data_IF_399282657359
#
_entry.id   IF_399282657359
#
_cell.length_a   1.000
_cell.length_b   1.000
_cell.length_c   1.000
_cell.angle_alpha   90.00
_cell.angle_beta   90.00
_cell.angle_gamma   90.00
#
_symmetry.space_group_name_H-M   'P 1'
#
loop_
_entity.id
_entity.type
_entity.pdbx_description
1 polymer ?
#
# COMPACT_ATOMS: atom_id res chain seq x y z
N UNK A 1 -9.25 9.38 -15.61
CA UNK A 1 -8.06 9.04 -16.23
C UNK A 1 -7.88 9.27 -17.65
N UNK A 2 -8.78 9.26 -18.53
CA UNK A 2 -8.73 10.01 -20.18
C UNK A 2 -7.97 11.53 -20.01
N UNK A 3 -8.52 12.74 -18.80
CA UNK A 3 -8.17 13.60 -19.00
C UNK A 3 -6.60 13.99 -18.54
N UNK A 4 -6.65 12.90 -17.15
CA UNK A 4 -4.79 13.02 -17.12
C UNK A 4 -3.87 12.72 -18.06
N UNK A 5 -4.16 11.61 -18.58
CA UNK A 5 -3.65 11.24 -20.14
C UNK A 5 -2.90 12.50 -20.92
N UNK A 6 -4.09 12.95 -20.93
CA UNK A 6 -4.36 14.28 -22.29
C UNK A 6 -3.08 15.16 -21.85
N UNK A 7 -3.18 15.50 -20.40
CA UNK A 7 -2.28 16.49 -19.81
C UNK A 7 -0.95 15.93 -19.51
N UNK A 8 -0.40 14.81 -20.04
CA UNK A 8 0.99 14.15 -19.77
C UNK A 8 1.17 13.69 -18.53
N UNK A 9 0.03 13.32 -17.62
CA UNK A 9 0.05 12.63 -16.26
C UNK A 9 0.43 11.42 -16.31
N UNK A 10 1.41 11.17 -15.73
CA UNK A 10 1.15 9.41 -15.41
C UNK A 10 0.05 8.87 -14.61
N UNK A 11 -0.50 7.90 -14.69
CA UNK A 11 -1.64 7.07 -13.78
C UNK A 11 -1.34 5.98 -12.85
N UNK A 12 -1.76 6.04 -12.11
CA UNK A 12 -1.68 5.29 -10.99
C UNK A 12 -2.97 4.64 -10.40
N UNK A 13 -3.25 3.51 -9.94
CA UNK A 13 -3.86 2.76 -9.22
C UNK A 13 -3.86 2.05 -8.08
N UNK A 14 -4.71 2.36 -7.37
CA UNK A 14 -4.00 1.35 -5.90
C UNK A 14 -5.31 0.81 -5.99
N UNK A 15 -5.49 -0.86 -5.50
CA UNK A 15 -7.05 -1.21 -5.01
C UNK A 15 -6.74 -2.51 -4.49
N UNK A 16 -7.62 -2.94 -3.65
CA UNK A 16 -7.75 -3.76 -2.33
C UNK A 16 -8.33 -5.17 -3.58
N UNK A 17 -8.33 -4.83 -4.76
CA UNK A 17 -8.81 -5.90 -5.86
C UNK A 17 -10.46 -6.75 -6.24
N UNK A 18 -10.97 -5.64 -5.07
CA UNK A 18 -12.87 -6.71 -4.66
C UNK A 18 -13.65 -6.44 -5.75
N UNK A 19 -13.00 -5.84 -6.84
CA UNK A 19 -13.91 -5.36 -7.95
C UNK A 19 -13.38 -5.34 -9.11
N UNK A 20 -11.92 -5.79 -9.16
CA UNK A 20 -10.92 -6.09 -10.29
C UNK A 20 -11.42 -6.91 -11.30
N UNK A 21 -12.52 -6.56 -11.89
CA UNK A 21 -13.37 -7.64 -13.06
C UNK A 21 -12.37 -7.61 -14.27
N UNK A 22 -12.86 -8.86 -15.30
CA UNK A 22 -12.11 -8.72 -16.22
C UNK A 22 -12.50 -7.55 -17.23
N UNK A 23 -14.07 -7.21 -17.08
CA UNK A 23 -14.07 -5.97 -18.14
C UNK A 23 -13.45 -4.62 -17.90
N UNK A 24 -13.86 -4.25 -15.84
CA UNK A 24 -12.75 -2.89 -15.59
C UNK A 24 -11.45 -3.54 -15.76
N UNK A 25 -10.80 -4.21 -16.05
CA UNK A 25 -9.44 -4.52 -16.22
C UNK A 25 -8.84 -4.04 -17.88
N UNK A 26 -9.64 -4.88 -19.11
CA UNK A 26 -9.85 -4.26 -20.44
C UNK A 26 -10.04 -2.72 -20.39
N UNK A 27 -11.13 -1.96 -19.97
CA UNK A 27 -11.21 -0.57 -18.85
C UNK A 27 -10.28 0.02 -18.98
N UNK A 28 -9.53 0.24 -18.10
CA UNK A 28 -8.79 0.61 -17.35
C UNK A 28 -7.20 0.30 -17.89
N UNK A 29 -6.62 -1.00 -17.88
CA UNK A 29 -5.26 -1.03 -19.09
C UNK A 29 -5.26 -0.16 -19.71
N UNK A 30 -5.22 0.17 -21.13
CA UNK A 30 -4.76 0.78 -21.61
C UNK A 30 -4.59 2.69 -21.67
N UNK A 31 -4.79 3.09 -20.30
CA UNK A 31 -4.27 4.24 -19.49
C UNK A 31 -3.65 4.12 -18.11
N UNK A 32 -3.04 3.06 -18.02
CA UNK A 32 -2.75 2.60 -16.29
C UNK A 32 -0.85 2.43 -17.01
N UNK A 33 -0.10 3.17 -15.78
CA UNK A 33 1.02 3.10 -16.04
C UNK A 33 1.29 2.41 -14.82
N UNK A 34 0.90 2.37 -13.76
CA UNK A 34 0.88 1.33 -12.23
C UNK A 34 -0.26 1.14 -12.37
N UNK A 35 -0.40 0.12 -11.35
CA UNK A 35 -1.49 -0.85 -10.65
C UNK A 35 -0.74 -1.72 -9.69
N UNK A 36 -1.31 -0.78 -8.17
CA UNK A 36 -0.80 -1.30 -6.79
C UNK A 36 -1.68 -1.89 -6.43
N UNK A 37 -1.83 -3.39 -5.95
CA UNK A 37 -2.86 -4.27 -5.48
C UNK A 37 -2.08 -4.84 -4.11
N UNK A 38 -3.04 -4.31 -2.92
CA UNK A 38 -2.95 -4.86 -1.43
C UNK A 38 -4.13 -5.96 -1.29
N UNK A 39 -2.94 -6.92 -0.63
CA UNK A 39 -3.10 -8.23 -0.72
C UNK A 39 -2.65 -8.35 0.68
N UNK A 40 -3.08 -8.73 1.94
CA UNK A 40 -2.58 -9.15 2.92
C UNK A 40 -2.06 -10.68 3.58
N UNK A 41 -3.30 -11.68 2.60
CA UNK A 41 -2.88 -12.34 3.26
C UNK A 41 -3.61 -13.21 1.91
N UNK A 42 -3.29 -14.87 1.60
CA UNK A 42 -3.37 -15.98 0.73
C UNK A 42 -4.66 -16.51 1.34
N UNK A 43 -5.44 -16.08 2.63
CA UNK A 43 -6.27 -17.60 3.31
C UNK A 43 -7.41 -16.48 3.37
N UNK A 44 -8.11 -16.77 3.09
CA UNK A 44 -9.36 -16.33 3.46
C UNK A 44 -10.18 -16.05 4.85
N UNK A 45 -9.94 -17.03 5.71
CA UNK A 45 -10.23 -16.95 7.01
C UNK A 45 -9.39 -15.84 7.80
N UNK A 46 -8.23 -15.93 7.43
CA UNK A 46 -6.93 -14.54 7.63
C UNK A 46 -7.80 -13.57 7.26
N UNK A 47 -7.80 -13.39 6.12
CA UNK A 47 -8.48 -12.06 5.12
C UNK A 47 -9.45 -11.76 5.99
N UNK A 48 -10.51 -12.75 6.31
CA UNK A 48 -11.73 -12.26 7.03
C UNK A 48 -11.77 -11.54 8.32
N UNK A 49 -10.38 -12.25 9.02
CA UNK A 49 -10.43 -12.01 10.55
C UNK A 49 -9.75 -10.59 10.46
N UNK A 50 -9.02 -10.17 9.51
CA UNK A 50 -8.64 -8.71 9.53
C UNK A 50 -9.30 -7.73 8.81
N UNK A 51 -10.21 -8.07 8.61
CA UNK A 51 -11.39 -7.44 8.10
C UNK A 51 -10.95 -7.14 6.12
N UNK A 52 -10.08 -7.83 5.53
CA UNK A 52 -10.06 -7.73 3.89
C UNK A 52 -11.16 -8.11 3.37
N UNK A 53 -12.23 -8.22 3.40
CA UNK A 53 -13.46 -8.75 3.00
C UNK A 53 -13.86 -7.25 1.97
N UNK A 54 -14.98 -7.63 0.98
CA UNK A 54 -16.15 -6.51 0.45
C UNK A 54 -16.96 -6.45 1.63
N UNK A 55 -18.14 -5.44 1.28
CA UNK A 55 -19.50 -5.02 1.71
C UNK A 55 -20.15 -6.05 1.66
N UNK A 56 -20.31 -7.00 1.30
CA UNK A 56 -20.76 -8.34 0.98
C UNK A 56 -19.89 -9.65 2.18
N UNK A 57 -18.72 -9.33 2.83
CA UNK A 57 -18.25 -10.27 3.63
C UNK A 57 -17.54 -11.20 2.42
N UNK A 58 -17.39 -10.64 1.17
CA UNK A 58 -16.32 -11.72 0.18
C UNK A 58 -15.20 -11.50 0.55
N UNK A 59 -14.40 -12.51 0.66
CA UNK A 59 -12.65 -12.15 0.81
C UNK A 59 -12.15 -12.61 -0.79
N UNK A 60 -11.31 -12.18 -1.16
CA UNK A 60 -10.00 -12.09 -2.74
C UNK A 60 -10.32 -13.41 -3.03
N UNK A 61 -11.24 -13.72 -4.05
CA UNK A 61 -10.70 -15.19 -5.07
C UNK A 61 -9.29 -15.03 -5.96
N UNK A 62 -8.44 -15.76 -5.69
CA UNK A 62 -7.02 -16.13 -5.92
C UNK A 62 -7.27 -16.58 -7.60
N UNK A 63 -8.51 -17.18 -7.86
CA UNK A 63 -8.71 -17.79 -9.21
C UNK A 63 -9.24 -16.23 -10.23
N UNK A 64 -10.30 -15.80 -9.38
CA UNK A 64 -10.58 -14.57 -10.42
C UNK A 64 -9.54 -13.40 -10.63
N UNK A 65 -8.57 -13.45 -9.36
CA UNK A 65 -7.77 -12.06 -10.11
C UNK A 65 -6.43 -12.75 -10.70
N UNK A 66 -6.20 -14.42 -11.04
CA UNK A 66 -5.74 -14.41 -11.61
C UNK A 66 -5.77 -14.28 -13.52
N UNK A 67 -7.41 -14.43 -13.53
CA UNK A 67 -7.80 -14.27 -14.64
C UNK A 67 -7.89 -12.93 -15.05
N UNK A 68 -8.03 -11.87 -13.88
CA UNK A 68 -7.87 -10.19 -14.09
C UNK A 68 -6.29 -9.88 -14.65
N UNK A 69 -5.70 -10.48 -13.86
CA UNK A 69 -4.26 -9.79 -14.18
C UNK A 69 -3.74 -10.63 -15.47
N UNK A 70 -4.07 -11.85 -16.12
CA UNK A 70 -3.69 -12.31 -17.58
C UNK A 70 -4.53 -11.21 -18.45
N UNK A 71 -5.42 -10.55 -18.34
CA UNK A 71 -6.57 -9.44 -18.96
C UNK A 71 -5.53 -8.49 -18.85
N UNK A 72 -5.17 -7.99 -17.45
CA UNK A 72 -4.29 -6.60 -17.43
C UNK A 72 -2.91 -6.76 -18.00
N UNK A 73 -2.48 -8.16 -18.74
CA UNK A 73 -1.11 -8.13 -19.39
C UNK A 73 -1.11 -8.12 -20.88
N UNK A 74 -2.20 -8.66 -20.94
CA UNK A 74 -2.72 -8.79 -22.44
C UNK A 74 -3.00 -7.52 -23.23
N UNK A 75 -3.79 -6.69 -22.17
CA UNK A 75 -4.44 -5.43 -22.45
C UNK A 75 -3.03 -4.33 -22.96
N UNK A 76 -2.00 -4.32 -21.43
CA UNK A 76 -1.10 -3.84 -21.34
C UNK A 76 -0.11 -4.16 -21.01
N UNK A 77 0.90 -4.94 -22.10
CA UNK A 77 2.16 -5.65 -21.45
C UNK A 77 2.89 -4.81 -20.68
N UNK A 78 3.12 -3.35 -20.47
CA UNK A 78 4.17 -2.50 -20.29
C UNK A 78 3.58 -1.86 -18.60
N UNK A 79 2.51 -2.20 -18.27
CA UNK A 79 2.33 -1.79 -16.80
C UNK A 79 2.66 -2.61 -16.00
N UNK A 80 3.41 -1.62 -15.21
CA UNK A 80 4.15 -1.73 -13.62
C UNK A 80 2.86 -2.34 -12.54
N UNK A 81 3.07 -3.62 -12.14
CA UNK A 81 2.08 -3.78 -10.97
C UNK A 81 3.10 -4.24 -9.53
N UNK A 82 2.39 -3.25 -8.31
CA UNK A 82 3.00 -3.28 -7.66
C UNK A 82 2.03 -4.57 -6.58
N UNK A 83 2.63 -4.86 -5.41
CA UNK A 83 1.72 -5.76 -4.20
C UNK A 83 2.44 -5.02 -3.13
N UNK A 84 1.17 -4.01 -2.10
CA UNK A 84 1.65 -4.18 -0.95
C UNK A 84 1.00 -5.24 -0.25
N UNK A 85 1.50 -5.50 1.01
CA UNK A 85 1.41 -6.38 2.15
C UNK A 85 1.32 -5.50 3.24
N UNK A 86 0.59 -5.09 4.34
CA UNK A 86 0.48 -5.45 5.53
C UNK A 86 0.56 -6.04 6.72
N UNK A 87 1.96 -6.25 6.96
CA UNK A 87 1.91 -7.47 8.29
C UNK A 87 1.70 -7.07 9.97
N UNK A 88 0.62 -7.63 10.63
CA UNK A 88 0.09 -7.99 11.55
C UNK A 88 0.14 -9.04 11.97
N UNK A 89 -0.20 -8.94 13.26
CA UNK A 89 -0.53 -10.12 14.37
C UNK A 89 -1.20 -11.34 13.62
N UNK A 90 -1.96 -11.29 13.02
CA UNK A 90 -2.95 -12.68 12.45
C UNK A 90 -2.51 -12.87 11.25
N UNK A 91 -1.47 -12.36 10.55
CA UNK A 91 -1.04 -13.13 9.28
C UNK A 91 0.57 -13.09 9.32
N UNK A 92 1.35 -13.03 10.03
CA UNK A 92 2.71 -12.85 9.59
C UNK A 92 3.43 -14.28 9.82
N UNK A 93 2.40 -15.22 9.85
CA UNK A 93 2.66 -17.02 9.61
C UNK A 93 2.69 -17.00 7.88
N UNK A 94 1.75 -15.92 7.27
CA UNK A 94 1.87 -16.15 5.89
C UNK A 94 2.36 -16.64 5.47
N UNK A 95 2.12 -17.57 4.34
CA UNK A 95 3.26 -17.61 2.87
C UNK A 95 2.73 -16.81 1.62
N UNK A 96 3.60 -15.70 1.34
CA UNK A 96 2.37 -15.12 0.14
C UNK A 96 3.02 -15.80 -1.33
N UNK A 97 3.66 -16.36 -1.21
CA UNK A 97 4.95 -17.04 -2.57
C UNK A 97 3.99 -17.48 -3.48
N UNK A 98 2.81 -18.02 -3.10
CA UNK A 98 1.74 -18.19 -4.08
C UNK A 98 1.11 -16.70 -5.08
N UNK A 99 0.58 -16.14 -4.08
CA UNK A 99 0.67 -14.56 -4.60
C UNK A 99 1.75 -13.43 -5.34
N UNK A 100 2.91 -13.94 -5.18
CA UNK A 100 3.31 -12.88 -5.34
C UNK A 100 3.80 -13.89 -6.90
N UNK A 101 3.80 -14.95 -6.80
CA UNK A 101 3.69 -15.87 -8.31
C UNK A 101 2.49 -15.54 -9.13
N UNK A 102 1.36 -15.67 -8.52
CA UNK A 102 0.37 -14.75 -10.00
C UNK A 102 0.96 -13.88 -10.36
N UNK A 103 0.60 -13.22 -9.22
CA UNK A 103 0.61 -11.40 -9.20
C UNK A 103 1.99 -10.89 -10.32
N UNK A 104 3.17 -11.66 -10.05
CA UNK A 104 4.48 -11.33 -10.41
C UNK A 104 4.72 -9.28 -10.14
N UNK A 105 4.35 -9.17 -9.22
CA UNK A 105 5.02 -7.48 -9.29
C UNK A 105 6.50 -7.00 -9.21
N UNK A 106 6.63 -5.88 -10.34
CA UNK A 106 7.65 -5.49 -10.44
C UNK A 106 8.21 -5.25 -9.39
N UNK A 107 7.79 -4.72 -7.99
CA UNK A 107 7.54 -4.27 -6.47
C UNK A 107 6.94 -4.72 -5.91
N UNK A 108 7.37 -5.27 -4.50
CA UNK A 108 6.86 -5.69 -3.53
C UNK A 108 6.80 -4.88 -1.91
N UNK A 109 5.90 -4.35 -1.29
CA UNK A 109 5.35 -3.33 -0.35
C UNK A 109 5.60 -4.02 0.99
N UNK A 110 6.18 -4.26 1.96
CA UNK A 110 6.04 -4.96 2.92
C UNK A 110 5.81 -4.08 3.95
N UNK A 111 4.70 -4.06 4.53
CA UNK A 111 4.47 -2.69 5.75
C UNK A 111 4.28 -3.87 7.07
N UNK A 112 5.03 -2.83 8.04
CA UNK A 112 4.32 -2.96 9.55
C UNK A 112 3.16 -2.65 9.86
N UNK A 113 2.33 -3.14 10.59
CA UNK A 113 1.24 -2.74 10.52
C UNK A 113 1.38 -1.47 12.13
N UNK A 114 1.30 -0.07 11.72
CA UNK A 114 0.84 0.90 12.63
C UNK A 114 0.26 1.10 13.45
N UNK A 115 0.60 0.96 14.29
CA UNK A 115 -0.59 1.30 16.02
C UNK A 115 -0.88 2.01 15.97
N UNK A 116 -2.08 3.18 15.09
CA UNK A 116 -2.10 4.44 15.39
C UNK A 116 -3.38 4.30 16.41
N UNK A 117 -4.14 3.51 16.03
CA UNK A 117 -5.42 3.57 16.52
C UNK A 117 -6.04 2.89 17.81
N UNK A 118 -5.81 1.49 17.47
CA UNK A 118 -5.84 0.12 17.82
C UNK A 118 -3.93 -0.43 17.98
N UNK A 119 -3.95 -1.52 18.92
CA UNK A 119 -3.24 -2.26 19.05
C UNK A 119 -3.66 -3.60 18.95
N UNK A 120 -4.49 -4.06 18.58
CA UNK A 120 -4.86 -5.41 18.84
C UNK A 120 -4.14 -6.17 17.28
N UNK A 121 -3.69 -5.55 16.34
CA UNK A 121 -3.03 -6.04 15.58
C UNK A 121 -1.36 -5.83 15.13
N UNK A 122 -1.11 -4.94 16.52
CA UNK A 122 0.65 -5.08 16.70
C UNK A 122 1.30 -6.47 16.21
N UNK A 123 2.41 -6.51 15.53
CA UNK A 123 3.36 -7.78 15.22
C UNK A 123 4.41 -6.88 15.81
N UNK A 124 5.16 -8.04 16.77
CA UNK A 124 6.37 -8.46 17.54
C UNK A 124 7.40 -8.14 16.28
N UNK A 125 8.57 -7.33 16.33
CA UNK A 125 9.90 -7.31 15.69
C UNK A 125 10.26 -8.62 15.24
N UNK A 126 10.50 -9.49 16.29
CA UNK A 126 10.68 -11.08 16.00
C UNK A 126 9.80 -11.43 14.77
N UNK A 127 8.59 -11.33 14.85
CA UNK A 127 7.45 -11.75 13.94
C UNK A 127 7.64 -10.92 12.88
N UNK A 128 7.70 -10.23 13.17
CA UNK A 128 7.95 -9.26 11.03
C UNK A 128 9.16 -9.50 10.38
N UNK A 129 10.10 -9.19 11.72
CA UNK A 129 11.44 -10.34 10.84
C UNK A 129 11.16 -11.68 10.07
N UNK A 130 10.74 -12.65 10.77
CA UNK A 130 10.19 -14.06 10.28
C UNK A 130 9.43 -14.00 9.47
N UNK A 131 8.45 -12.85 8.85
CA UNK A 131 7.87 -12.89 7.55
C UNK A 131 8.40 -12.35 6.50
N UNK A 132 9.52 -11.26 7.11
CA UNK A 132 10.50 -10.71 5.75
C UNK A 132 11.39 -12.04 5.44
N UNK A 133 11.81 -12.65 6.66
CA UNK A 133 13.14 -13.88 6.02
C UNK A 133 12.27 -14.99 5.54
N UNK A 134 11.03 -15.21 5.61
CA UNK A 134 10.25 -16.53 4.83
C UNK A 134 10.22 -15.55 3.50
N UNK A 135 10.16 -15.06 2.95
CA UNK A 135 9.78 -14.45 1.60
C UNK A 135 11.47 -13.83 1.19
N UNK A 136 12.44 -14.07 1.66
CA UNK A 136 13.79 -14.02 1.23
C UNK A 136 14.33 -14.12 -0.15
N UNK A 137 13.95 -14.92 -0.67
CA UNK A 137 13.78 -15.46 -2.34
C UNK A 137 13.08 -14.11 -3.12
N UNK A 138 12.40 -12.79 -2.81
CA UNK A 138 12.03 -12.08 -3.15
C UNK A 138 12.72 -10.81 -3.19
N UNK A 139 13.77 -10.82 -2.32
CA UNK A 139 14.58 -9.62 -2.16
C UNK A 139 15.12 -8.57 -3.13
N UNK A 140 14.58 -8.75 -4.33
CA UNK A 140 14.75 -8.06 -5.75
C UNK A 140 13.77 -6.54 -5.66
N UNK A 141 12.91 -7.45 -5.64
CA UNK A 141 11.59 -6.86 -5.65
C UNK A 141 10.73 -6.01 -4.33
N UNK A 142 11.48 -6.70 -3.28
CA UNK A 142 10.69 -6.50 -2.10
C UNK A 142 11.44 -4.93 -1.16
N UNK A 143 10.50 -4.10 -0.40
CA UNK A 143 11.06 -2.94 -0.04
C UNK A 143 10.19 -3.17 0.95
N UNK A 144 11.21 -3.23 2.42
CA UNK A 144 10.27 -3.28 3.85
C UNK A 144 10.44 -2.31 4.33
N UNK A 145 9.05 -2.06 4.80
CA UNK A 145 9.13 -0.66 6.05
C UNK A 145 8.67 -0.87 7.13
N UNK A 146 9.79 -0.59 8.12
CA UNK A 146 8.76 -0.62 9.91
C UNK A 146 8.04 0.26 10.02
N UNK A 147 7.44 0.48 11.50
CA UNK A 147 7.24 1.75 12.01
C UNK A 147 7.80 2.82 11.75
N UNK A 148 8.98 3.23 12.09
CA UNK A 148 9.91 3.61 12.09
C UNK A 148 10.45 4.61 10.42
N UNK A 149 10.25 3.93 10.04
CA UNK A 149 10.47 4.53 8.69
C UNK A 149 9.13 5.46 7.86
N UNK A 150 7.77 4.87 8.64
CA UNK A 150 6.44 5.24 8.46
C UNK A 150 6.27 7.06 9.35
N UNK A 151 6.64 6.82 10.54
CA UNK A 151 6.62 8.12 11.42
C UNK A 151 7.21 9.02 10.59
N UNK A 152 6.29 10.36 10.74
CA UNK A 152 6.75 11.53 10.31
C UNK A 152 6.91 11.86 8.93
N UNK A 153 6.83 10.81 8.00
CA UNK A 153 7.45 10.29 6.96
C UNK A 153 6.42 10.79 5.69
N UNK A 154 5.20 10.84 6.17
CA UNK A 154 4.30 11.78 5.50
C UNK A 154 3.56 13.10 4.72
N UNK A 155 2.83 13.78 3.76
CA UNK A 155 2.45 14.85 3.81
C UNK A 155 0.99 14.04 3.47
N UNK A 156 0.18 14.70 4.62
CA UNK A 156 -1.16 14.12 4.65
C UNK A 156 -1.62 14.60 4.96
N UNK A 157 -3.19 14.71 4.27
CA UNK A 157 -4.61 15.82 3.94
C UNK A 157 -5.57 14.82 4.60
N UNK A 158 -6.70 15.58 5.50
CA UNK A 158 -7.75 15.28 5.79
C UNK A 158 -9.43 16.00 4.93
N UNK A 159 -10.11 15.34 5.01
CA UNK A 159 -11.37 16.31 4.25
C UNK A 159 -11.66 17.26 4.78
N UNK A 160 -11.40 18.26 6.49
CA UNK A 160 -11.29 18.71 6.89
C UNK A 160 -10.09 20.42 6.27
N UNK A 161 -8.94 20.11 5.04
CA UNK A 161 -8.23 20.28 4.49
C UNK A 161 -6.95 20.81 5.95
N UNK A 162 -6.75 19.71 7.02
CA UNK A 162 -5.79 20.12 7.69
C UNK A 162 -4.75 19.33 7.20
N UNK A 163 -3.52 19.20 7.57
CA UNK A 163 -2.49 18.59 7.85
C UNK A 163 -2.65 17.24 9.07
N UNK A 164 -2.63 15.91 8.49
CA UNK A 164 -2.02 15.18 9.73
C UNK A 164 -0.92 14.26 10.09
N UNK A 165 -0.70 13.64 10.77
CA UNK A 165 0.66 13.40 10.39
C UNK A 165 0.57 11.79 11.89
N UNK A 166 1.12 10.79 11.56
CA UNK A 166 1.44 9.67 12.65
C UNK A 166 3.03 10.13 13.35
N UNK A 167 2.66 10.18 14.61
CA UNK A 167 4.02 10.23 15.31
C UNK A 167 4.04 9.76 16.39
N UNK A 168 5.01 9.36 16.94
CA UNK A 168 5.29 8.26 17.85
C UNK A 168 4.64 9.31 19.46
N UNK A 169 4.79 10.52 19.18
CA UNK A 169 4.31 11.65 20.86
C UNK A 169 3.04 11.81 21.09
N UNK A 170 2.06 11.23 20.24
CA UNK A 170 1.05 11.56 20.47
C UNK A 170 -0.10 9.69 19.95
N UNK A 171 -0.68 9.90 20.99
CA UNK A 171 -1.78 8.61 20.71
C UNK A 171 -2.69 9.07 19.42
N UNK A 172 -2.62 8.15 18.63
CA UNK A 172 -3.61 8.90 17.15
C UNK A 172 -2.79 9.73 16.37
N UNK A 173 -3.47 10.37 15.78
CA UNK A 173 -2.96 11.13 14.30
C UNK A 173 -2.58 12.60 15.48
N UNK A 174 -1.32 13.18 15.04
CA UNK A 174 -1.61 14.13 15.20
C UNK A 174 -2.05 15.35 13.86
N UNK A 175 -2.85 16.42 14.53
CA UNK A 175 -4.07 17.53 12.96
C UNK A 175 -3.34 18.67 13.65
N UNK A 176 -3.60 19.70 12.16
CA UNK A 176 -2.70 21.19 12.15
C UNK A 176 -4.35 21.55 12.47
N UNK A 177 -4.20 23.02 12.18
CA UNK A 177 -5.37 23.57 11.90
C UNK A 177 -5.82 23.99 10.79
N UNK A 178 -7.03 24.03 9.61
CA UNK A 178 -7.65 24.24 8.61
C UNK A 178 -6.33 24.91 7.91
N UNK A 179 -5.96 24.63 6.57
CA UNK A 179 -4.55 25.26 6.15
C UNK A 179 -5.85 26.24 5.78
N UNK A 180 -6.88 26.70 5.43
CA UNK A 180 -7.84 28.06 4.75
C UNK A 180 -7.91 28.54 5.93
N UNK A 181 -7.45 28.52 6.96
CA UNK A 181 -8.11 29.55 8.13
C UNK A 181 -6.26 29.91 8.59
N UNK A 182 -5.22 29.29 8.95
CA UNK A 182 -4.03 29.88 9.03
C UNK A 182 -2.79 30.12 7.89
N UNK A 183 -3.07 29.50 7.00
CA UNK A 183 -2.42 29.06 5.53
C UNK A 183 -1.38 27.38 5.92
N UNK A 184 -0.67 27.18 4.55
CA UNK A 184 -0.42 26.21 4.47
C UNK A 184 1.08 26.10 5.15
N UNK A 185 1.84 27.15 5.65
CA UNK A 185 2.86 27.47 6.23
C UNK A 185 2.56 27.03 8.08
N UNK A 186 1.65 27.77 7.99
CA UNK A 186 1.34 27.66 9.91
C UNK A 186 0.63 26.36 10.32
N UNK A 187 -0.15 25.53 8.98
CA UNK A 187 -0.25 24.73 9.38
C UNK A 187 0.20 23.22 9.41
N UNK A 188 1.68 23.53 8.43
CA UNK A 188 2.09 22.44 8.37
C UNK A 188 3.52 22.12 9.70
N UNK A 189 3.66 23.47 10.41
CA UNK A 189 4.49 23.89 11.37
C UNK A 189 3.93 23.16 12.66
N UNK A 190 2.01 23.03 12.60
CA UNK A 190 1.85 22.44 13.23
C UNK A 190 1.63 20.39 13.71
N UNK A 191 2.57 19.88 12.62
CA UNK A 191 2.17 19.07 12.56
C UNK A 191 4.04 17.99 12.79
N UNK A 192 4.46 17.09 13.06
CA UNK A 192 5.59 16.64 13.15
C UNK A 192 6.11 16.33 12.23
N UNK A 193 7.00 16.50 11.57
CA UNK A 193 7.65 16.14 9.78
C UNK A 193 8.99 16.07 9.97
N UNK A 194 9.83 14.82 9.65
CA UNK A 194 11.26 14.31 8.97
C UNK A 194 11.39 14.46 7.80
N UNK A 195 11.70 14.92 6.92
CA UNK A 195 12.59 15.66 5.99
C UNK A 195 13.31 14.73 5.08
N UNK A 196 14.36 13.91 6.25
CA UNK A 196 15.29 12.63 5.88
C UNK A 196 14.58 11.28 5.73
N UNK A 197 13.61 11.13 6.90
CA UNK A 197 12.50 9.88 6.09
C UNK A 197 11.92 9.98 5.69
N UNK A 198 11.26 10.96 5.08
CA UNK A 198 10.32 11.49 3.54
C UNK A 198 11.16 10.86 2.38
N UNK A 199 12.32 12.07 2.37
CA UNK A 199 13.47 11.37 1.32
C UNK A 199 13.73 10.31 0.97
N UNK A 200 14.47 9.79 2.17
CA UNK A 200 14.71 7.88 2.07
C UNK A 200 13.28 6.87 1.70
N UNK A 201 12.52 7.64 1.74
CA UNK A 201 11.22 6.78 1.64
C UNK A 201 11.18 6.62 0.15
N UNK A 202 11.64 7.60 -0.73
CA UNK A 202 11.14 7.73 -2.12
C UNK A 202 12.81 7.37 -2.60
N UNK A 203 13.49 7.88 -2.25
CA UNK A 203 14.98 7.07 -2.59
C UNK A 203 15.00 5.16 -2.57
N UNK A 204 14.08 4.78 -1.96
CA UNK A 204 14.12 3.39 -1.42
C UNK A 204 13.11 2.90 -3.12
N UNK A 205 12.10 4.11 -3.28
CA UNK A 205 11.04 3.94 -4.10
C UNK A 205 11.84 3.93 -5.53
N UNK A 206 12.96 4.41 -5.83
CA UNK A 206 13.30 4.69 -7.08
C UNK A 206 14.56 3.88 -7.66
N UNK A 207 14.88 3.40 -6.49
CA UNK A 207 16.49 2.50 -6.21
C UNK A 207 15.87 1.20 -6.96
N UNK A 208 14.56 1.10 -7.16
CA UNK A 208 14.04 -0.31 -7.90
C UNK A 208 13.73 -0.38 -9.21
N UNK A 209 14.07 0.93 -10.06
CA UNK A 209 13.58 0.96 -11.45
C UNK A 209 15.25 1.41 -12.29
N UNK A 210 16.22 0.78 -11.66
CA UNK A 210 17.35 0.03 -12.71
C UNK A 210 17.60 -1.03 -13.03
#
# INVERSE_FOLDING_TARGET
MHRALRIGLRTSLITNSSFLTEELCKSLAPGLDMLGVSIDSGQSDINNLIGRVDSQGRFLDLGSLSSSFEVLRRCNPALTVKLNTVVNRLNWKDDLSSVVGLIQPKKWKILRALPVIDQSTNVTDDQFRAFVDRHSAYRSIAVVEDNQDMQESYIMFDPQGRFFQNSPCSAGYQYSQPILEVGAEKAFEQVSFNPERFLSRYSKEAGGAA
#
